data_IF_829516334698
#
_entry.id   IF_829516334698
#
_cell.length_a   1.000
_cell.length_b   1.000
_cell.length_c   1.000
_cell.angle_alpha   90.00
_cell.angle_beta   90.00
_cell.angle_gamma   90.00
#
_symmetry.space_group_name_H-M   'P 1'
#
loop_
_entity.id
_entity.type
_entity.pdbx_description
1 polymer ?
#
# COMPACT_ATOMS: atom_id res chain seq x y z
N UNK A 1 9.25 3.19 3.27
CA UNK A 1 8.86 3.70 4.54
C UNK A 1 8.49 5.37 4.30
N UNK A 2 8.61 6.34 3.73
CA UNK A 2 8.19 7.76 3.68
C UNK A 2 7.14 7.07 2.96
N UNK A 3 6.38 6.95 1.94
CA UNK A 3 5.59 6.86 1.14
C UNK A 3 4.50 6.54 2.42
N UNK A 4 4.46 5.27 3.14
CA UNK A 4 3.69 5.50 4.56
C UNK A 4 3.56 6.13 5.00
N UNK A 5 4.41 7.02 5.75
CA UNK A 5 4.60 8.38 6.64
C UNK A 5 3.66 9.32 6.22
N UNK A 6 3.80 9.42 4.53
CA UNK A 6 3.11 10.62 3.69
C UNK A 6 1.67 10.43 3.69
N UNK A 7 0.88 9.15 3.50
CA UNK A 7 0.15 8.41 3.12
C UNK A 7 -0.85 8.34 4.35
N UNK A 8 0.01 8.25 5.79
CA UNK A 8 -1.01 8.03 7.26
C UNK A 8 -0.88 9.61 7.54
N UNK A 9 0.01 10.50 7.12
CA UNK A 9 -0.65 12.00 7.50
C UNK A 9 -1.84 12.47 6.85
N UNK A 10 -1.92 12.01 5.40
CA UNK A 10 -2.87 12.38 4.32
C UNK A 10 -3.96 12.09 4.89
N UNK A 11 -4.03 10.82 5.70
CA UNK A 11 -5.21 9.86 6.08
C UNK A 11 -5.29 10.88 7.57
N UNK A 12 -4.71 11.17 8.26
CA UNK A 12 -4.86 12.15 9.39
C UNK A 12 -5.68 13.09 9.00
N UNK A 13 -5.21 13.93 8.02
CA UNK A 13 -6.20 14.99 7.94
C UNK A 13 -7.58 14.80 7.17
N UNK A 14 -8.08 13.48 7.18
CA UNK A 14 -9.47 12.95 6.61
C UNK A 14 -9.30 13.29 5.42
N UNK A 15 -7.90 12.90 4.71
CA UNK A 15 -8.46 12.54 3.27
C UNK A 15 -8.13 10.84 2.85
N UNK A 16 -9.23 10.89 1.64
CA UNK A 16 -8.90 9.49 1.08
C UNK A 16 -7.36 9.14 0.26
N UNK A 17 -7.16 7.87 0.99
CA UNK A 17 -5.78 7.44 0.61
C UNK A 17 -6.37 6.28 -0.22
N UNK A 18 -5.77 6.07 -1.59
CA UNK A 18 -5.65 4.72 -1.94
C UNK A 18 -4.20 4.41 -2.24
N UNK A 19 -3.42 3.81 -1.45
CA UNK A 19 -2.40 3.09 -2.03
C UNK A 19 -1.94 2.26 -2.63
N UNK A 20 -0.86 2.26 -3.81
CA UNK A 20 -0.78 0.72 -4.64
C UNK A 20 0.24 0.46 -4.64
N UNK A 21 0.81 -0.78 -4.39
CA UNK A 21 1.92 -1.55 -3.93
C UNK A 21 2.65 -1.94 -5.40
N UNK A 22 3.21 -1.29 -5.67
CA UNK A 22 4.08 -1.93 -7.04
C UNK A 22 5.20 -2.70 -6.68
N UNK A 23 5.95 -3.86 -7.98
CA UNK A 23 7.20 -4.33 -7.73
C UNK A 23 8.06 -5.05 -6.13
N UNK A 24 8.58 -4.87 -5.72
CA UNK A 24 9.27 -5.12 -4.53
C UNK A 24 8.02 -5.03 -3.42
N UNK A 25 7.26 -3.75 -3.15
CA UNK A 25 6.74 -3.16 -2.58
C UNK A 25 5.44 -3.99 -2.19
N UNK A 26 4.66 -4.48 -3.29
CA UNK A 26 4.03 -6.05 -3.30
C UNK A 26 4.28 -6.87 -1.98
N UNK A 27 5.32 -6.99 -1.26
CA UNK A 27 5.63 -8.12 -0.93
C UNK A 27 5.47 -7.73 0.95
N UNK A 28 4.93 -6.50 1.22
CA UNK A 28 4.44 -5.75 2.41
C UNK A 28 2.84 -6.14 2.84
N UNK A 29 2.58 -6.81 1.88
CA UNK A 29 0.87 -7.20 2.00
C UNK A 29 0.83 -8.64 2.04
N UNK A 30 2.13 -9.55 1.73
CA UNK A 30 1.64 -10.91 2.11
C UNK A 30 1.32 -11.27 3.20
N UNK A 31 0.74 -12.22 3.92
CA UNK A 31 0.79 -12.81 5.09
C UNK A 31 2.25 -13.32 5.55
N UNK A 32 3.33 -13.62 4.75
CA UNK A 32 4.29 -13.68 5.14
C UNK A 32 5.87 -12.56 4.48
N UNK A 33 5.35 -11.36 4.97
CA UNK A 33 5.84 -10.10 4.64
C UNK A 33 7.43 -10.59 4.62
N UNK A 34 8.06 -9.33 4.22
CA UNK A 34 9.89 -10.24 4.07
C UNK A 34 10.54 -9.29 5.60
N UNK A 35 11.35 -9.80 6.56
CA UNK A 35 11.75 -9.29 7.72
C UNK A 35 12.46 -8.07 7.70
N UNK A 36 12.67 -7.66 6.66
CA UNK A 36 13.00 -6.42 6.27
C UNK A 36 11.85 -4.75 6.92
N UNK A 37 10.51 -5.58 6.61
CA UNK A 37 9.43 -4.94 6.86
C UNK A 37 8.80 -4.56 8.29
N UNK A 38 9.52 -5.34 9.00
CA UNK A 38 9.46 -5.20 10.56
C UNK A 38 10.48 -4.20 11.01
N UNK A 39 11.50 -4.41 9.89
CA UNK A 39 12.52 -3.35 11.29
C UNK A 39 12.23 -1.77 11.15
N UNK A 40 12.35 -1.47 12.07
CA UNK A 40 12.03 0.38 12.98
C UNK A 40 12.82 1.38 12.47
N UNK A 41 11.65 2.50 11.56
CA UNK A 41 12.15 3.39 10.52
C UNK A 41 12.59 4.24 11.92
N UNK A 42 14.00 5.14 11.68
CA UNK A 42 14.05 6.49 12.44
C UNK A 42 13.26 7.36 11.85
N UNK A 43 12.68 9.10 12.93
CA UNK A 43 12.79 8.91 14.25
C UNK A 43 11.67 8.12 14.87
N UNK A 44 10.98 8.01 13.67
CA UNK A 44 8.87 7.89 14.63
C UNK A 44 9.24 6.29 15.48
N UNK A 45 10.07 5.32 15.20
CA UNK A 45 10.35 3.63 16.03
C UNK A 45 8.89 2.86 15.27
N UNK A 46 8.58 3.68 13.97
CA UNK A 46 7.71 2.93 13.77
C UNK A 46 8.12 1.56 12.75
N UNK A 47 7.34 0.45 12.28
CA UNK A 47 8.08 -0.42 11.31
C UNK A 47 6.73 0.16 10.05
N UNK A 48 7.74 -0.77 8.79
CA UNK A 48 6.78 -0.31 7.54
C UNK A 48 5.34 -1.51 7.40
N UNK A 49 5.43 -2.40 8.24
CA UNK A 49 3.82 -3.05 8.62
C UNK A 49 3.24 -2.23 9.49
N UNK A 50 3.79 -1.05 10.69
CA UNK A 50 3.03 -0.91 11.60
C UNK A 50 2.09 0.64 11.20
N UNK A 51 2.92 1.14 9.94
CA UNK A 51 2.73 2.04 9.34
C UNK A 51 1.60 1.62 8.36
N UNK A 52 1.60 0.42 7.67
CA UNK A 52 0.53 -0.09 6.26
C UNK A 52 -0.55 -0.13 7.52
N UNK A 53 -0.51 -0.87 8.61
CA UNK A 53 -1.53 -1.37 9.64
C UNK A 53 -2.59 -0.13 10.02
N UNK A 54 -1.53 1.02 10.16
CA UNK A 54 -2.34 2.28 10.88
C UNK A 54 -2.61 2.75 9.97
N UNK A 55 -2.32 3.01 8.29
CA UNK A 55 -2.67 3.58 7.05
C UNK A 55 -4.34 2.87 6.99
N UNK A 56 -4.48 1.41 7.14
CA UNK A 56 -5.61 0.80 6.94
C UNK A 56 -7.00 1.21 7.64
N UNK A 57 -6.15 1.18 9.18
CA UNK A 57 -7.29 2.04 10.28
C UNK A 57 -7.82 3.28 10.18
N UNK A 58 -7.09 4.12 9.42
CA UNK A 58 -7.71 5.08 9.16
C UNK A 58 -8.72 5.55 7.80
N UNK A 59 -8.98 4.52 7.30
CA UNK A 59 -9.99 3.97 6.32
C UNK A 59 -9.23 4.45 4.93
N UNK A 60 -7.28 4.47 4.77
CA UNK A 60 -7.04 3.93 3.53
C UNK A 60 -7.29 2.96 2.58
N UNK A 61 -7.48 2.60 1.84
CA UNK A 61 -7.17 1.31 0.96
C UNK A 61 -6.29 1.22 -0.09
N UNK A 62 -5.42 -0.45 0.60
CA UNK A 62 -4.51 -0.66 -0.11
C UNK A 62 -4.62 -1.81 -1.04
N UNK A 63 -3.95 -2.01 -2.35
CA UNK A 63 -4.19 -2.73 -3.46
C UNK A 63 -2.74 -3.09 -4.04
N UNK A 64 -2.43 -4.17 -4.13
CA UNK A 64 -1.16 -4.96 -4.92
C UNK A 64 -1.11 -4.72 -6.63
N UNK A 65 -0.25 -3.73 -7.31
CA UNK A 65 0.22 -4.06 -8.69
C UNK A 65 -0.80 -5.22 -9.20
N UNK A 66 -1.75 -5.12 -10.48
CA UNK A 66 -2.08 -5.93 -11.37
C UNK A 66 -1.67 -7.54 -11.28
N UNK A 67 -0.09 -6.87 -11.64
CA UNK A 67 1.17 -8.01 -12.21
C UNK A 67 1.90 -8.67 -10.89
N UNK A 68 1.94 -8.18 -9.78
CA UNK A 68 2.75 -8.46 -8.93
C UNK A 68 2.04 -9.94 -8.49
N UNK A 69 1.12 -10.11 -8.40
CA UNK A 69 1.04 -11.99 -8.04
C UNK A 69 1.29 -12.64 -9.37
N UNK A 70 0.60 -12.66 -10.30
CA UNK A 70 0.89 -13.62 -11.47
C UNK A 70 2.46 -13.83 -12.07
N UNK A 71 3.07 -12.54 -12.12
CA UNK A 71 5.23 -12.80 -12.11
C UNK A 71 5.50 -13.30 -11.07
N UNK A 72 4.70 -13.82 -9.82
CA UNK A 72 5.33 -14.80 -8.55
C UNK A 72 4.39 -15.89 -8.67
N UNK A 73 3.76 -15.97 -9.63
CA UNK A 73 3.02 -17.83 -9.33
C UNK A 73 2.07 -17.50 -8.23
N UNK A 74 1.52 -16.50 -7.30
CA UNK A 74 0.87 -16.43 -6.26
C UNK A 74 -0.69 -16.37 -6.74
N UNK A 75 -1.92 -16.60 -5.72
CA UNK A 75 -3.15 -16.34 -5.83
C UNK A 75 -3.28 -15.42 -4.38
N UNK A 76 -4.54 -14.21 -4.71
CA UNK A 76 -5.19 -13.67 -3.69
C UNK A 76 -4.68 -14.14 -2.41
N UNK A 77 -5.20 -15.10 -2.10
CA UNK A 77 -4.76 -15.68 -0.72
C UNK A 77 -3.86 -15.68 -0.42
N UNK A 78 -2.76 -15.31 -0.62
CA UNK A 78 -1.19 -14.93 -0.36
C UNK A 78 -1.35 -13.61 0.39
N UNK A 79 -2.09 -12.76 -0.13
CA UNK A 79 -2.35 -11.23 0.91
C UNK A 79 -2.97 -11.57 2.24
N UNK A 80 -2.68 -10.39 2.79
CA UNK A 80 -3.08 -10.01 4.37
C UNK A 80 -4.52 -9.07 3.70
N UNK A 81 -5.33 -9.75 4.98
CA UNK A 81 -6.79 -9.70 4.52
C UNK A 81 -6.82 -7.85 4.62
N UNK A 82 -7.76 -7.90 3.97
CA UNK A 82 -8.32 -5.87 3.19
C UNK A 82 -7.60 -5.58 2.54
N UNK A 83 -6.54 -6.04 1.62
CA UNK A 83 -5.73 -5.80 0.55
C UNK A 83 -6.31 -6.64 -0.94
N UNK A 84 -6.27 -5.74 -1.70
CA UNK A 84 -7.05 -6.26 -2.74
C UNK A 84 -6.01 -6.36 -4.08
N UNK A 85 -6.24 -6.31 -5.09
CA UNK A 85 -5.39 -6.24 -6.10
C UNK A 85 -5.88 -5.44 -7.33
N UNK A 86 -5.31 -4.34 -7.26
CA UNK A 86 -5.36 -3.38 -8.76
C UNK A 86 -5.65 -3.44 -10.03
N UNK A 87 -7.17 -3.21 -10.61
CA UNK A 87 -7.36 -3.66 -12.05
C UNK A 87 -6.79 -2.01 -12.80
N UNK A 88 -5.97 -2.65 -13.51
CA UNK A 88 -5.53 -1.15 -14.59
C UNK A 88 -6.21 -0.28 -14.92
N UNK A 89 -6.94 -0.56 -15.52
CA UNK A 89 -8.68 0.37 -16.00
C UNK A 89 -8.92 1.11 -15.04
N UNK A 90 -9.16 0.60 -13.86
CA UNK A 90 -9.46 1.75 -13.08
C UNK A 90 -8.71 2.84 -12.29
N UNK A 91 -7.06 2.24 -11.75
CA UNK A 91 -5.84 3.15 -11.23
C UNK A 91 -6.10 3.97 -13.02
N UNK A 92 -6.04 3.72 -13.95
CA UNK A 92 -5.96 4.79 -14.78
C UNK A 92 -6.81 5.63 -14.99
N UNK A 93 -8.34 5.74 -14.44
CA UNK A 93 -9.10 6.42 -14.75
C UNK A 93 -9.06 7.29 -13.43
N UNK A 94 -8.71 6.62 -12.08
CA UNK A 94 -8.50 7.20 -10.95
C UNK A 94 -7.26 8.52 -11.09
N UNK A 95 -5.64 8.03 -11.73
CA UNK A 95 -4.99 9.20 -11.87
C UNK A 95 -5.12 10.22 -13.07
N UNK A 96 -5.66 9.87 -13.99
CA UNK A 96 -6.54 11.59 -14.78
C UNK A 96 -7.64 11.63 -14.07
N UNK A 97 -8.22 11.35 -13.05
CA UNK A 97 -9.09 12.20 -11.84
C UNK A 97 -9.16 13.83 -11.88
N UNK A 98 -9.35 14.69 -12.33
CA UNK A 98 -8.58 16.23 -11.72
C UNK A 98 -8.37 16.03 -9.92
N UNK A 99 -9.50 15.23 -9.16
CA UNK A 99 -9.53 15.40 -8.21
C UNK A 99 -8.56 14.88 -7.20
N UNK A 100 -8.20 13.56 -7.97
CA UNK A 100 -7.10 12.99 -7.73
C UNK A 100 -5.54 13.46 -7.64
N UNK A 101 -4.44 13.08 -6.64
CA UNK A 101 -3.34 14.01 -6.35
C UNK A 101 -2.23 12.73 -6.43
N UNK A 102 -1.38 12.63 -7.23
CA UNK A 102 -0.82 11.16 -7.32
C UNK A 102 0.39 11.66 -6.57
N UNK A 103 0.68 10.81 -6.04
CA UNK A 103 2.64 11.02 -5.58
C UNK A 103 2.76 9.60 -5.56
N UNK A 104 4.29 9.04 -6.52
CA UNK A 104 5.16 8.18 -6.97
C UNK A 104 6.28 8.09 -5.75
N UNK A 105 6.64 7.06 -5.36
CA UNK A 105 7.70 7.04 -4.68
C UNK A 105 8.98 5.70 -4.95
#
# INVERSE_FOLDING_TARGET
AMALVLSNQIAKQGKAVHLMLCGPAGEIALRQPPAAASKTVTPTGMTVLSLLAGLKTKGGTVSVCAIFLPNRKLGPDALTPDVGVAKPPVIAGEMMDPKTRLATF
#
